data_IF_176419798399
#
_entry.id   IF_176419798399
#
_cell.length_a   1.000
_cell.length_b   1.000
_cell.length_c   1.000
_cell.angle_alpha   90.00
_cell.angle_beta   90.00
_cell.angle_gamma   90.00
#
_symmetry.space_group_name_H-M   'P 1'
#
loop_
_entity.id
_entity.type
_entity.pdbx_description
1 polymer ?
#
# COMPACT_ATOMS: atom_id res chain seq x y z
N UNK A 1 -28.01 7.08 32.69
CA UNK A 1 -28.87 6.24 32.04
C UNK A 1 -27.82 4.83 33.36
N UNK A 2 -28.26 4.18 34.03
CA UNK A 2 -27.52 3.22 34.68
C UNK A 2 -27.28 2.46 33.76
N UNK A 3 -26.14 1.76 34.22
CA UNK A 3 -25.41 0.34 32.97
C UNK A 3 -25.60 -0.17 33.53
N UNK A 4 -26.85 -1.44 33.26
CA UNK A 4 -27.08 -2.91 33.91
C UNK A 4 -25.43 -3.44 33.71
N UNK A 5 -25.22 -4.10 34.36
CA UNK A 5 -23.95 -5.23 34.44
C UNK A 5 -24.46 -6.80 34.14
N UNK A 6 -24.72 -7.47 33.18
CA UNK A 6 -25.02 -9.06 33.23
C UNK A 6 -23.75 -9.77 33.05
N UNK A 7 -23.10 -10.66 33.78
CA UNK A 7 -22.25 -11.96 33.64
C UNK A 7 -23.26 -12.88 32.96
N UNK A 8 -22.79 -13.13 32.15
CA UNK A 8 -23.26 -14.41 31.05
C UNK A 8 -22.32 -16.07 31.01
N UNK A 9 -22.56 -16.72 31.93
CA UNK A 9 -21.21 -18.30 31.40
C UNK A 9 -21.43 -18.69 30.12
N UNK A 10 -20.85 -19.37 29.81
CA UNK A 10 -19.99 -20.13 28.55
C UNK A 10 -20.64 -21.90 28.91
N UNK A 11 -21.87 -21.74 27.93
CA UNK A 11 -22.26 -23.03 27.25
C UNK A 11 -23.59 -23.12 26.92
N UNK A 12 -23.88 -23.48 25.41
CA UNK A 12 -25.12 -23.87 24.84
C UNK A 12 -25.31 -23.31 23.37
N UNK A 13 -25.41 -24.40 22.68
CA UNK A 13 -25.85 -23.99 21.32
C UNK A 13 -27.34 -23.41 21.38
N UNK A 14 -27.66 -22.53 20.45
CA UNK A 14 -29.06 -21.99 20.46
C UNK A 14 -29.33 -20.58 21.47
N UNK A 15 -28.46 -19.79 21.55
CA UNK A 15 -28.56 -18.74 22.66
C UNK A 15 -27.64 -17.47 21.54
N UNK A 16 -28.91 -15.95 21.16
CA UNK A 16 -28.20 -15.30 20.47
C UNK A 16 -26.91 -14.50 20.79
N UNK A 17 -26.91 -14.78 22.41
CA UNK A 17 -25.71 -13.80 23.12
C UNK A 17 -24.44 -15.19 23.54
N UNK A 18 -24.09 -16.09 22.22
CA UNK A 18 -23.08 -17.16 22.94
C UNK A 18 -21.72 -16.11 22.43
N UNK A 19 -20.79 -16.29 23.11
CA UNK A 19 -19.69 -15.70 23.22
C UNK A 19 -18.90 -16.65 21.25
N UNK A 20 -17.95 -16.24 21.17
CA UNK A 20 -17.65 -16.10 19.44
C UNK A 20 -16.65 -17.84 19.90
N UNK A 21 -16.31 -18.75 18.84
CA UNK A 21 -15.80 -19.54 18.97
C UNK A 21 -13.73 -19.46 18.69
N UNK A 22 -12.86 -20.24 19.71
CA UNK A 22 -11.66 -19.23 19.64
C UNK A 22 -10.89 -20.60 19.23
N UNK A 23 -9.40 -20.63 18.54
CA UNK A 23 -8.39 -21.47 18.18
C UNK A 23 -7.67 -21.12 17.73
N UNK A 24 -6.44 -21.77 18.87
CA UNK A 24 -4.98 -21.57 18.49
C UNK A 24 -4.45 -22.73 17.89
N UNK A 25 -3.19 -22.77 17.33
CA UNK A 25 -2.27 -23.65 16.53
C UNK A 25 -0.99 -23.25 17.76
N UNK A 26 -0.69 -24.36 17.68
CA UNK A 26 1.37 -24.35 18.26
C UNK A 26 2.39 -25.53 17.10
N UNK A 27 3.33 -24.91 16.88
CA UNK A 27 4.17 -25.21 16.19
C UNK A 27 4.26 -26.88 16.28
N UNK A 28 3.67 -27.99 14.99
CA UNK A 28 4.32 -29.61 15.44
C UNK A 28 2.71 -30.13 16.16
N UNK A 29 1.78 -30.11 16.65
CA UNK A 29 0.63 -30.50 16.85
C UNK A 29 -0.38 -30.39 16.16
N UNK A 30 -1.46 -30.79 15.46
CA UNK A 30 -2.39 -30.88 14.95
C UNK A 30 -3.43 -31.19 16.27
N UNK A 31 -4.45 -29.92 16.25
CA UNK A 31 -5.77 -29.54 16.98
C UNK A 31 -5.24 -28.70 18.81
N UNK A 32 -6.26 -27.36 18.77
CA UNK A 32 -6.62 -27.06 19.58
C UNK A 32 -6.53 -27.60 21.21
N UNK A 33 -6.03 -26.31 21.56
CA UNK A 33 -5.95 -25.75 23.17
C UNK A 33 -7.48 -24.59 23.10
N UNK A 34 -8.40 -24.92 23.55
CA UNK A 34 -9.12 -23.84 23.31
C UNK A 34 -9.11 -22.35 24.26
N UNK A 35 -8.67 -21.53 24.17
CA UNK A 35 -8.57 -20.44 25.34
C UNK A 35 -9.32 -20.66 26.40
N UNK A 36 -9.20 -20.35 27.83
CA UNK A 36 -10.37 -20.17 28.57
C UNK A 36 -10.45 -18.52 28.47
N UNK A 37 -12.09 -18.71 28.12
CA UNK A 37 -12.46 -17.20 28.20
C UNK A 37 -12.77 -17.18 29.99
N UNK A 38 -12.10 -16.30 30.56
CA UNK A 38 -12.09 -16.06 31.83
C UNK A 38 -13.29 -15.27 32.35
N UNK A 39 -13.08 -13.88 31.48
CA UNK A 39 -14.32 -12.90 31.84
C UNK A 39 -14.74 -12.74 30.58
N UNK A 40 -16.24 -12.28 30.00
CA UNK A 40 -17.00 -10.98 29.30
C UNK A 40 -17.66 -10.14 30.03
N UNK A 41 -17.57 -9.16 29.32
CA UNK A 41 -18.33 -8.04 30.10
C UNK A 41 -19.48 -7.80 28.63
N UNK A 42 -20.58 -7.44 28.65
CA UNK A 42 -21.23 -6.62 27.60
C UNK A 42 -22.08 -5.07 28.65
N UNK A 43 -21.42 -4.27 27.39
CA UNK A 43 -21.68 -3.27 27.81
C UNK A 43 -23.14 -2.66 26.49
N UNK A 44 -24.50 -1.94 27.13
CA UNK A 44 -25.18 -1.61 26.03
C UNK A 44 -25.11 -0.19 26.02
N UNK A 45 -25.14 -0.02 24.83
CA UNK A 45 -25.68 1.44 24.76
C UNK A 45 -26.33 2.03 23.44
N UNK A 46 -27.60 2.32 23.33
CA UNK A 46 -28.28 3.03 22.39
C UNK A 46 -28.75 2.08 21.73
N UNK A 47 -28.78 0.67 21.39
CA UNK A 47 -29.37 -0.47 20.45
C UNK A 47 -27.70 -0.90 20.32
N UNK A 48 -26.36 -0.51 20.28
CA UNK A 48 -25.56 -1.58 20.69
C UNK A 48 -24.89 -2.05 21.60
N UNK A 49 -23.97 -3.03 21.10
CA UNK A 49 -23.38 -4.00 22.32
C UNK A 49 -21.81 -3.96 22.33
N UNK A 50 -21.03 -3.34 23.40
CA UNK A 50 -19.64 -3.95 23.50
C UNK A 50 -19.51 -4.93 24.11
N UNK A 51 -19.22 -5.78 23.64
CA UNK A 51 -18.24 -7.13 24.39
C UNK A 51 -17.11 -6.67 24.50
N UNK A 52 -16.59 -6.95 25.79
CA UNK A 52 -15.06 -6.86 25.87
C UNK A 52 -14.62 -8.54 27.05
N UNK A 53 -14.27 -9.21 25.88
CA UNK A 53 -13.60 -10.91 26.94
C UNK A 53 -12.20 -10.64 27.33
N UNK A 54 -12.22 -11.03 28.03
CA UNK A 54 -10.50 -11.26 28.77
C UNK A 54 -10.20 -13.25 28.35
N UNK A 55 -9.41 -13.29 27.96
CA UNK A 55 -8.72 -14.96 27.25
C UNK A 55 -7.31 -14.83 28.17
N UNK A 56 -7.23 -16.02 28.95
CA UNK A 56 -5.71 -16.66 29.13
C UNK A 56 -5.77 -17.80 28.26
N UNK A 57 -4.86 -17.56 27.72
CA UNK A 57 -3.90 -18.59 27.10
C UNK A 57 -3.23 -19.61 27.86
N UNK A 58 -3.37 -20.72 28.71
CA UNK A 58 -2.46 -21.83 29.26
C UNK A 58 -0.34 -21.73 28.86
N UNK A 59 0.05 -20.95 29.32
CA UNK A 59 1.44 -21.31 29.02
C UNK A 59 1.96 -21.40 27.86
N UNK A 60 2.24 -21.23 27.00
CA UNK A 60 3.07 -21.29 25.36
C UNK A 60 3.21 -19.96 24.98
N UNK A 61 4.33 -20.03 24.11
CA UNK A 61 4.74 -18.38 23.24
C UNK A 61 3.77 -18.76 21.93
N UNK A 62 2.73 -18.45 21.30
CA UNK A 62 2.21 -18.66 20.64
C UNK A 62 2.44 -16.86 19.27
N UNK A 63 2.68 -17.92 18.71
CA UNK A 63 3.42 -17.26 17.03
C UNK A 63 1.92 -16.58 16.31
N UNK A 64 0.65 -17.53 16.20
CA UNK A 64 0.12 -17.16 15.38
C UNK A 64 -1.38 -17.24 16.29
N UNK A 65 -2.76 -16.59 16.58
CA UNK A 65 -4.24 -16.35 16.90
C UNK A 65 -4.89 -16.40 16.17
N UNK A 66 -5.77 -17.40 15.79
CA UNK A 66 -6.64 -17.50 14.16
C UNK A 66 -8.39 -17.23 15.34
N UNK A 67 -9.27 -15.74 15.05
CA UNK A 67 -10.31 -15.19 15.64
C UNK A 67 -11.26 -15.80 14.82
N UNK A 68 -12.34 -16.86 14.48
CA UNK A 68 -13.03 -17.22 13.26
C UNK A 68 -14.64 -16.11 14.13
N UNK A 69 -14.69 -15.67 12.83
CA UNK A 69 -15.86 -14.36 13.38
C UNK A 69 -17.29 -15.01 12.44
N UNK A 70 -18.33 -15.34 13.16
CA UNK A 70 -19.47 -16.15 12.42
C UNK A 70 -20.90 -14.68 11.93
N UNK A 71 -20.65 -13.89 12.51
CA UNK A 71 -21.07 -12.44 12.00
C UNK A 71 -20.34 -11.53 11.41
N UNK A 72 -20.92 -11.77 9.37
CA UNK A 72 -20.45 -10.92 8.87
C UNK A 72 -20.52 -9.17 8.98
N UNK A 73 -20.75 -8.07 10.48
CA UNK A 73 -21.31 -7.23 10.72
C UNK A 73 -20.41 -6.69 11.52
N UNK A 74 -19.37 -7.33 12.25
CA UNK A 74 -18.76 -7.25 13.26
C UNK A 74 -17.20 -7.11 13.05
N UNK A 75 -16.09 -5.80 13.38
CA UNK A 75 -14.76 -5.52 13.00
C UNK A 75 -14.58 -5.69 14.79
N UNK A 76 -13.19 -6.81 14.48
CA UNK A 76 -12.04 -7.04 15.60
C UNK A 76 -10.79 -6.47 15.37
N UNK A 77 -10.46 -5.78 16.61
CA UNK A 77 -9.04 -4.89 16.78
C UNK A 77 -8.40 -5.68 17.51
N UNK A 78 -7.64 -5.59 17.79
CA UNK A 78 -6.23 -6.27 19.10
C UNK A 78 -5.47 -5.14 19.65
N UNK A 79 -5.26 -4.87 20.83
CA UNK A 79 -4.77 -3.61 21.13
C UNK A 79 -3.17 -4.37 21.62
N UNK A 80 -2.28 -3.71 21.96
CA UNK A 80 -0.73 -3.93 22.41
C UNK A 80 -0.31 -4.77 23.88
N UNK A 81 -1.86 -4.95 24.55
CA UNK A 81 -1.68 -5.41 26.14
C UNK A 81 -2.69 -6.92 25.86
N UNK A 82 -2.67 -7.42 24.53
CA UNK A 82 -3.28 -8.88 24.23
C UNK A 82 -4.99 -8.56 24.38
N UNK A 83 -5.56 -7.14 24.84
CA UNK A 83 -6.99 -7.27 24.69
C UNK A 83 -7.93 -7.22 23.15
N UNK A 84 -8.93 -7.67 23.17
CA UNK A 84 -9.51 -7.35 21.78
C UNK A 84 -11.09 -7.10 22.04
N UNK A 85 -11.37 -6.06 21.05
CA UNK A 85 -11.90 -5.09 21.44
C UNK A 85 -13.13 -5.43 19.65
N UNK A 86 -14.04 -5.75 20.28
CA UNK A 86 -15.63 -6.00 19.18
C UNK A 86 -16.16 -4.58 18.84
N UNK A 87 -16.60 -4.67 17.79
CA UNK A 87 -17.57 -2.83 17.42
C UNK A 87 -18.63 -3.23 16.64
N UNK A 88 -19.82 -3.05 17.22
CA UNK A 88 -20.85 -3.36 16.54
C UNK A 88 -21.39 -1.99 15.96
N UNK A 89 -21.76 -2.00 14.22
CA UNK A 89 -22.66 -0.96 13.78
C UNK A 89 -23.54 -1.93 12.86
N UNK A 90 -25.04 -1.60 13.63
CA UNK A 90 -26.13 -2.15 12.86
C UNK A 90 -27.06 -0.45 12.29
N UNK A 91 -26.85 -0.05 10.62
CA UNK A 91 -27.41 0.28 10.22
C UNK A 91 -29.05 -0.18 10.36
N UNK A 92 -29.93 0.86 11.01
CA UNK A 92 -31.55 1.22 10.90
C UNK A 92 -32.03 1.16 9.69
N UNK A 93 -33.40 0.64 9.48
CA UNK A 93 -34.25 0.83 8.14
C UNK A 93 -34.64 2.44 8.60
N UNK A 94 -34.70 3.09 7.31
CA UNK A 94 -35.86 4.61 7.11
C UNK A 94 -37.18 4.06 7.42
N UNK A 95 -37.74 5.09 8.69
CA UNK A 95 -39.17 4.66 8.63
C UNK A 95 -39.52 5.98 7.54
N UNK A 96 -40.35 5.78 6.74
CA UNK A 96 -41.12 7.32 5.82
C UNK A 96 -41.64 7.75 6.79
N UNK A 97 -41.44 9.12 6.39
CA UNK A 97 -41.93 10.51 6.46
C UNK A 97 -42.91 10.58 6.18
N UNK A 98 -44.61 11.11 6.73
CA UNK A 98 -45.52 11.82 6.21
C UNK A 98 -45.31 13.37 6.22
N UNK A 99 -45.67 14.29 5.30
CA UNK A 99 -45.27 15.69 5.14
C UNK A 99 -45.94 16.89 6.50
N UNK A 100 -45.31 16.98 7.18
CA UNK A 100 -45.85 18.23 8.12
C UNK A 100 -45.26 19.36 7.07
N UNK A 101 -46.34 20.09 6.54
CA UNK A 101 -46.11 21.68 6.16
C UNK A 101 -45.54 21.79 7.27
N UNK A 102 -44.46 22.90 7.12
CA UNK A 102 -44.29 23.98 8.34
C UNK A 102 -43.75 25.38 7.50
N UNK A 103 -44.46 25.85 6.67
CA UNK A 103 -43.76 27.30 6.44
C UNK A 103 -42.52 28.11 7.70
N UNK A 104 -41.70 27.94 7.54
CA UNK A 104 -40.80 28.94 8.01
C UNK A 104 -40.00 29.92 7.60
N UNK A 105 -40.27 31.53 7.80
CA UNK A 105 -39.97 32.65 7.55
C UNK A 105 -38.15 32.77 7.08
N UNK A 106 -37.56 32.99 5.99
CA UNK A 106 -37.06 33.60 5.80
C UNK A 106 -36.11 34.38 6.48
N UNK A 107 -35.01 33.57 7.34
CA UNK A 107 -33.61 34.85 8.16
C UNK A 107 -32.61 34.10 7.43
N UNK A 108 -32.47 35.05 6.41
CA UNK A 108 -30.71 34.67 5.78
C UNK A 108 -29.62 34.24 6.50
N UNK A 109 -29.33 33.09 7.37
CA UNK A 109 -27.42 32.64 7.92
C UNK A 109 -27.06 32.46 6.06
N UNK A 110 -26.09 33.44 6.18
CA UNK A 110 -25.17 33.52 4.92
C UNK A 110 -24.37 32.23 5.26
N UNK A 111 -24.09 31.36 4.43
CA UNK A 111 -23.56 30.14 4.51
C UNK A 111 -22.11 30.75 4.48
N UNK A 112 -21.67 30.91 5.51
CA UNK A 112 -19.95 30.96 4.78
C UNK A 112 -19.02 29.89 3.87
N UNK A 113 -18.55 29.98 3.15
CA UNK A 113 -18.00 29.27 2.13
C UNK A 113 -17.43 28.31 2.76
N UNK A 114 -17.64 26.49 3.09
CA UNK A 114 -17.09 25.69 3.62
C UNK A 114 -15.55 25.64 3.05
N UNK A 115 -14.78 25.62 4.23
CA UNK A 115 -13.20 26.56 3.56
C UNK A 115 -13.01 25.21 3.05
N UNK A 116 -12.53 25.75 1.50
CA UNK A 116 -12.00 24.82 0.54
C UNK A 116 -10.96 23.89 1.18
N UNK A 117 -11.21 22.92 0.94
CA UNK A 117 -9.90 22.34 1.52
C UNK A 117 -8.80 22.47 0.70
N UNK A 118 -7.56 23.47 1.25
CA UNK A 118 -6.30 23.84 0.69
C UNK A 118 -5.81 23.06 -0.07
N UNK A 119 -5.80 22.08 -1.17
CA UNK A 119 -4.86 21.14 -1.61
C UNK A 119 -3.96 21.54 -2.06
N UNK A 120 -2.78 21.37 -0.99
CA UNK A 120 -1.48 21.72 -1.39
C UNK A 120 -0.99 20.94 -2.22
N UNK A 121 -1.07 21.12 -3.80
CA UNK A 121 -0.32 20.59 -5.04
C UNK A 121 0.83 20.19 -4.59
N UNK A 122 1.42 19.19 -4.70
CA UNK A 122 3.00 18.91 -5.13
C UNK A 122 3.49 20.13 -5.86
N UNK A 123 4.90 20.76 -5.67
CA UNK A 123 5.37 21.47 -6.67
C UNK A 123 6.32 20.53 -7.90
N UNK A 124 6.63 21.13 -8.97
CA UNK A 124 7.86 20.05 -9.73
C UNK A 124 9.04 19.75 -9.15
N UNK A 125 9.01 18.50 -8.75
CA UNK A 125 10.53 17.96 -8.18
C UNK A 125 11.70 19.49 -8.30
N UNK A 126 12.62 20.37 -7.94
CA UNK A 126 13.33 20.60 -8.11
C UNK A 126 14.49 20.36 -6.92
N UNK A 127 15.73 19.47 -7.25
CA UNK A 127 16.32 18.86 -6.23
C UNK A 127 17.97 19.31 -6.69
N UNK A 128 18.99 18.82 -5.28
CA UNK A 128 20.34 19.30 -5.34
C UNK A 128 20.63 17.97 -5.54
N UNK A 129 21.34 17.56 -7.31
CA UNK A 129 21.51 16.09 -7.83
C UNK A 129 23.29 16.90 -8.02
N UNK A 130 23.75 15.65 -7.63
CA UNK A 130 25.10 15.46 -7.75
C UNK A 130 25.88 15.84 -9.29
N UNK A 131 26.85 16.75 -9.74
CA UNK A 131 27.59 17.00 -10.88
C UNK A 131 27.95 15.62 -11.59
N UNK A 132 28.26 14.76 -11.32
CA UNK A 132 28.89 13.30 -11.80
C UNK A 132 28.51 12.23 -10.73
N UNK A 133 28.15 11.01 -11.07
CA UNK A 133 27.83 9.24 -9.49
C UNK A 133 29.03 9.56 -9.04
N UNK A 134 28.60 9.33 -8.07
CA UNK A 134 29.42 8.81 -6.98
C UNK A 134 29.66 7.73 -6.82
N UNK A 135 29.27 6.25 -7.32
CA UNK A 135 29.60 4.92 -7.17
C UNK A 135 29.33 4.80 -8.80
N UNK A 136 29.89 3.81 -8.78
CA UNK A 136 29.70 2.66 -10.29
C UNK A 136 28.00 2.30 -10.24
N UNK A 137 27.05 2.34 -10.80
CA UNK A 137 25.73 2.36 -10.55
C UNK A 137 25.44 1.35 -11.46
N UNK A 138 26.37 0.49 -12.95
CA UNK A 138 25.73 -0.23 -13.63
C UNK A 138 25.20 -1.51 -12.77
N UNK A 139 24.15 -2.20 -13.71
CA UNK A 139 23.41 -2.73 -12.99
C UNK A 139 24.01 -4.59 -13.49
N UNK A 140 24.45 -5.29 -12.73
CA UNK A 140 24.55 -6.65 -12.80
C UNK A 140 23.93 -7.54 -13.00
N UNK A 141 22.95 -7.67 -14.18
CA UNK A 141 21.99 -9.10 -14.92
C UNK A 141 22.55 -10.63 -13.76
N UNK A 142 23.49 -10.73 -14.03
CA UNK A 142 24.15 -11.74 -13.59
C UNK A 142 23.63 -12.17 -11.85
N UNK A 143 23.80 -10.60 -10.51
CA UNK A 143 23.24 -11.15 -9.53
C UNK A 143 21.49 -10.61 -9.42
N UNK A 144 20.69 -10.83 -10.18
CA UNK A 144 19.55 -10.66 -10.53
C UNK A 144 18.54 -11.90 -9.91
N UNK A 145 18.03 -11.87 -8.84
CA UNK A 145 17.05 -13.10 -8.05
C UNK A 145 16.43 -13.99 -9.36
N UNK A 146 15.47 -13.27 -10.20
CA UNK A 146 14.33 -13.63 -10.99
C UNK A 146 14.98 -13.95 -12.33
N UNK A 147 16.36 -13.11 -12.70
CA UNK A 147 16.78 -13.85 -13.91
C UNK A 147 16.15 -13.12 -15.51
N UNK A 148 16.34 -13.11 -16.21
CA UNK A 148 15.77 -12.97 -17.92
C UNK A 148 13.98 -13.71 -18.19
N UNK A 149 13.45 -12.68 -18.37
CA UNK A 149 12.03 -13.45 -19.11
C UNK A 149 12.14 -12.62 -20.86
N UNK A 150 12.58 -12.96 -21.54
CA UNK A 150 12.49 -11.94 -22.76
C UNK A 150 11.56 -12.63 -24.00
N UNK A 151 11.10 -13.50 -23.28
CA UNK A 151 9.82 -14.53 -24.21
C UNK A 151 8.38 -13.75 -23.85
N UNK A 152 8.10 -13.35 -22.64
CA UNK A 152 6.68 -12.71 -21.87
C UNK A 152 6.94 -11.31 -23.13
N UNK A 153 5.26 -11.25 -23.57
CA UNK A 153 4.71 -10.49 -24.02
C UNK A 153 4.44 -9.19 -22.87
N UNK A 154 4.76 -8.09 -23.73
CA UNK A 154 4.06 -6.52 -23.12
C UNK A 154 2.57 -6.58 -23.41
N UNK A 155 1.85 -6.89 -22.62
CA UNK A 155 0.32 -6.71 -21.89
C UNK A 155 -0.42 -5.71 -21.82
N UNK A 156 0.60 -4.71 -20.53
CA UNK A 156 0.29 -3.74 -20.12
C UNK A 156 1.00 -2.98 -19.52
N UNK A 157 1.08 -1.91 -18.87
CA UNK A 157 2.22 -1.34 -18.45
C UNK A 157 2.12 -0.87 -16.47
N UNK A 158 2.47 -1.25 -15.48
CA UNK A 158 2.29 -0.99 -13.96
C UNK A 158 3.45 0.34 -13.53
N UNK A 159 2.79 1.11 -13.82
CA UNK A 159 3.35 2.69 -13.19
C UNK A 159 3.57 2.45 -11.64
N UNK A 160 4.58 2.39 -11.17
CA UNK A 160 4.76 2.40 -9.59
C UNK A 160 5.45 3.32 -9.23
N UNK A 161 4.89 4.09 -7.87
CA UNK A 161 5.02 5.47 -7.63
C UNK A 161 4.97 5.16 -5.84
N UNK A 162 6.04 5.75 -5.27
CA UNK A 162 6.43 5.21 -3.39
C UNK A 162 6.32 6.67 -2.96
N UNK A 163 6.13 6.22 -1.68
CA UNK A 163 6.03 8.07 -0.98
C UNK A 163 7.57 8.12 -0.20
N UNK A 164 8.26 8.86 -0.48
CA UNK A 164 9.86 8.66 -0.16
C UNK A 164 9.84 8.79 1.55
N UNK A 165 9.16 9.47 2.29
CA UNK A 165 9.31 9.79 3.54
C UNK A 165 9.24 8.15 4.49
N UNK A 166 8.66 7.73 4.50
CA UNK A 166 8.12 6.08 4.57
C UNK A 166 9.35 5.08 4.32
N UNK A 167 9.73 5.43 2.95
CA UNK A 167 10.60 4.57 2.42
C UNK A 167 11.92 4.78 3.05
N UNK A 168 12.53 6.07 3.35
CA UNK A 168 13.80 6.25 4.20
C UNK A 168 13.08 6.27 5.86
N UNK A 169 12.54 6.36 6.04
CA UNK A 169 11.88 5.89 7.75
C UNK A 169 12.63 4.66 7.99
N UNK A 170 12.20 3.69 6.59
CA UNK A 170 12.37 2.17 6.78
C UNK A 170 14.26 2.04 6.26
N UNK A 171 14.61 2.83 5.69
CA UNK A 171 16.10 2.51 5.19
C UNK A 171 16.70 2.97 6.75
N UNK A 172 16.62 4.28 6.94
CA UNK A 172 17.30 4.29 8.35
C UNK A 172 17.53 3.70 9.28
N UNK A 173 16.11 2.70 9.80
CA UNK A 173 15.68 1.73 10.18
C UNK A 173 16.98 0.40 9.99
N UNK A 174 16.69 0.24 8.78
CA UNK A 174 17.51 -0.81 9.01
C UNK A 174 18.97 -0.72 8.84
N UNK A 175 19.09 0.67 8.48
CA UNK A 175 21.06 0.97 8.59
C UNK A 175 21.56 0.89 10.19
N UNK A 176 20.56 1.11 10.66
CA UNK A 176 21.00 1.19 12.43
C UNK A 176 21.19 -0.08 12.84
N UNK A 177 19.92 -0.98 12.51
CA UNK A 177 20.26 -2.68 12.36
C UNK A 177 21.28 -3.21 12.33
N UNK A 178 21.88 -2.78 11.02
CA UNK A 178 23.05 -3.59 10.51
C UNK A 178 24.36 -3.12 11.40
N UNK A 179 24.35 -1.32 11.67
CA UNK A 179 25.18 -0.94 12.42
C UNK A 179 25.52 -1.94 13.77
N UNK A 180 24.23 -1.72 14.51
CA UNK A 180 24.01 -3.20 15.92
C UNK A 180 24.54 -4.03 15.78
N UNK A 181 24.19 -5.30 14.31
CA UNK A 181 24.85 -6.34 14.51
C UNK A 181 26.38 -6.51 13.95
N UNK A 182 26.82 -4.65 14.19
CA UNK A 182 28.32 -4.97 13.84
C UNK A 182 28.84 -4.93 11.98
N UNK A 183 27.81 -5.02 11.06
CA UNK A 183 27.64 -4.75 9.93
C UNK A 183 28.33 -3.67 9.63
N UNK A 184 28.85 -3.26 9.40
CA UNK A 184 29.36 -1.57 8.86
C UNK A 184 29.26 -1.53 7.81
N UNK A 185 30.46 -2.31 6.92
CA UNK A 185 30.35 -2.11 5.51
C UNK A 185 28.98 -2.07 5.06
N UNK A 186 27.69 -2.95 4.79
CA UNK A 186 26.64 -2.94 4.53
C UNK A 186 26.16 -1.82 4.94
N UNK A 187 26.02 -1.29 6.36
CA UNK A 187 25.59 -0.17 6.82
C UNK A 187 25.94 0.80 5.90
N UNK A 188 26.95 1.01 5.88
CA UNK A 188 27.56 2.16 4.64
C UNK A 188 27.11 1.86 3.44
N UNK A 189 27.20 0.98 2.42
CA UNK A 189 26.67 0.50 1.45
C UNK A 189 25.22 1.38 0.90
N UNK A 190 24.41 0.28 2.22
CA UNK A 190 22.81 1.30 2.38
C UNK A 190 22.94 2.50 2.19
N UNK A 191 23.77 3.16 3.39
CA UNK A 191 23.58 4.76 2.95
C UNK A 191 23.77 5.27 2.01
N UNK A 192 25.09 5.06 1.12
CA UNK A 192 25.55 5.92 0.21
C UNK A 192 24.58 5.57 -1.08
N UNK A 193 24.14 4.03 -0.53
CA UNK A 193 23.05 3.51 -2.18
C UNK A 193 21.91 4.49 -1.73
N UNK A 194 21.18 5.27 -0.86
CA UNK A 194 20.34 5.86 -1.01
C UNK A 194 20.47 6.93 -0.57
N UNK A 195 21.41 7.98 -0.61
CA UNK A 195 22.38 9.25 -0.19
C UNK A 195 21.37 10.30 -0.79
N UNK A 196 21.33 10.03 -1.95
CA UNK A 196 20.43 11.07 -2.51
C UNK A 196 19.07 11.33 -2.23
N UNK A 197 18.27 10.49 -2.19
CA UNK A 197 16.96 10.08 -1.67
C UNK A 197 17.00 10.35 -0.01
N UNK A 198 17.56 9.91 0.58
CA UNK A 198 17.13 9.52 2.24
C UNK A 198 18.08 10.69 2.84
N UNK A 199 19.44 10.55 2.84
CA UNK A 199 20.63 11.39 3.72
C UNK A 199 21.33 12.28 2.74
N UNK A 200 20.83 13.25 1.97
CA UNK A 200 20.88 14.58 1.37
C UNK A 200 19.96 15.13 1.87
N UNK A 201 20.08 17.26 1.28
CA UNK A 201 19.46 18.24 1.95
C UNK A 201 18.32 18.18 1.30
N UNK A 202 18.05 17.64 0.21
CA UNK A 202 16.61 17.06 -0.77
C UNK A 202 15.87 16.29 0.51
N UNK A 203 14.54 17.32 -0.18
CA UNK A 203 12.68 16.55 0.64
C UNK A 203 11.92 16.34 -0.12
N UNK A 204 12.53 14.98 -0.70
CA UNK A 204 11.27 13.77 -1.56
C UNK A 204 10.04 13.56 -0.86
N UNK A 205 8.99 14.25 -1.97
CA UNK A 205 7.50 13.46 -1.22
C UNK A 205 7.27 11.88 -1.99
N UNK A 206 6.21 12.38 -2.72
CA UNK A 206 5.97 11.44 -3.87
C UNK A 206 7.41 11.24 -5.09
N UNK A 207 7.81 10.01 -5.41
CA UNK A 207 8.91 9.62 -6.42
C UNK A 207 7.98 8.72 -7.54
N UNK A 208 8.49 8.70 -8.68
CA UNK A 208 8.48 7.41 -9.39
C UNK A 208 9.55 6.26 -9.16
N UNK A 209 8.97 5.30 -9.22
CA UNK A 209 10.22 4.28 -8.88
C UNK A 209 10.59 3.86 -10.25
N UNK A 210 9.38 3.19 -11.08
CA UNK A 210 9.41 2.97 -12.47
C UNK A 210 8.47 2.64 -12.92
N UNK A 211 7.96 2.12 -14.56
CA UNK A 211 7.11 1.68 -15.33
C UNK A 211 7.64 0.23 -15.85
N UNK A 212 6.41 -0.56 -15.30
CA UNK A 212 6.85 -2.28 -15.19
C UNK A 212 5.98 -2.66 -16.77
N UNK A 213 6.74 -2.82 -17.70
CA UNK A 213 6.11 -4.15 -18.76
C UNK A 213 5.65 -5.54 -18.16
N UNK A 214 4.34 -5.60 -18.45
CA UNK A 214 3.79 -6.66 -17.69
C UNK A 214 2.79 -7.48 -18.48
N UNK A 215 2.69 -9.10 -18.58
CA UNK A 215 2.06 -9.74 -19.24
C UNK A 215 0.91 -10.07 -18.56
N UNK A 216 -0.25 -10.81 -18.88
CA UNK A 216 -1.16 -11.59 -19.39
C UNK A 216 -1.21 -12.87 -18.82
N UNK A 217 -0.17 -13.14 -19.81
CA UNK A 217 0.65 -14.78 -20.02
C UNK A 217 -0.12 -15.09 -20.98
N UNK A 218 -0.52 -14.25 -22.19
CA UNK A 218 -1.43 -14.77 -23.05
C UNK A 218 -3.39 -14.56 -22.99
N UNK A 219 -3.07 -14.44 -21.90
CA UNK A 219 -4.97 -14.26 -21.64
C UNK A 219 -5.63 -12.89 -22.63
N UNK A 220 -6.65 -12.59 -22.34
CA UNK A 220 -6.85 -11.27 -22.53
C UNK A 220 -7.04 -10.30 -20.96
N UNK A 221 -7.04 -9.09 -21.26
CA UNK A 221 -7.45 -8.31 -20.35
C UNK A 221 -8.15 -8.72 -19.04
N UNK A 222 -9.66 -8.47 -19.61
CA UNK A 222 -10.88 -9.03 -18.40
C UNK A 222 -10.37 -10.46 -17.54
N UNK A 223 -9.51 -11.40 -17.96
CA UNK A 223 -8.72 -12.59 -17.80
C UNK A 223 -7.65 -12.50 -17.29
N UNK A 224 -7.18 -11.39 -17.14
CA UNK A 224 -5.51 -11.40 -17.16
C UNK A 224 -5.54 -11.03 -14.99
N UNK A 225 -4.49 -11.60 -15.01
CA UNK A 225 -4.43 -11.54 -13.03
C UNK A 225 -2.39 -10.53 -13.22
N UNK A 226 -2.49 -9.91 -12.42
CA UNK A 226 -1.10 -9.42 -11.86
C UNK A 226 -0.35 -10.40 -11.33
N UNK A 227 0.44 -11.02 -11.59
CA UNK A 227 1.07 -12.56 -11.22
C UNK A 227 1.75 -11.92 -10.21
N UNK A 228 2.09 -13.23 -9.13
CA UNK A 228 2.73 -12.92 -7.91
C UNK A 228 4.22 -12.71 -8.09
N UNK A 229 4.45 -13.92 -9.40
CA UNK A 229 6.12 -14.69 -10.13
C UNK A 229 6.41 -13.34 -11.12
N UNK A 230 6.81 -12.59 -10.23
CA UNK A 230 7.92 -11.42 -11.02
C UNK A 230 8.65 -12.30 -12.36
N UNK A 231 9.01 -13.08 -12.06
CA UNK A 231 9.68 -14.30 -13.38
C UNK A 231 8.70 -14.36 -14.89
N UNK A 232 7.59 -14.74 -14.71
CA UNK A 232 6.15 -14.62 -15.91
C UNK A 232 6.23 -13.13 -16.47
N UNK A 233 6.21 -12.13 -15.85
CA UNK A 233 6.83 -10.85 -16.86
C UNK A 233 8.04 -10.26 -17.07
N UNK A 234 7.90 -9.71 -18.71
CA UNK A 234 8.49 -9.16 -19.11
C UNK A 234 10.04 -8.46 -18.38
N UNK A 235 10.85 -9.17 -18.73
CA UNK A 235 11.97 -8.87 -17.44
C UNK A 235 13.85 -9.16 -18.07
N UNK A 236 14.31 -7.97 -17.75
CA UNK A 236 16.24 -7.91 -18.90
C UNK A 236 15.70 -8.51 -20.18
N UNK A 237 15.02 -7.81 -21.43
CA UNK A 237 14.65 -8.56 -21.92
C UNK A 237 15.84 -7.92 -23.38
N UNK A 238 16.95 -7.30 -22.80
CA UNK A 238 18.01 -7.00 -23.90
C UNK A 238 19.29 -7.75 -23.18
N UNK A 239 18.86 -8.41 -21.68
CA UNK A 239 20.39 -9.35 -21.62
C UNK A 239 20.75 -8.26 -20.54
N UNK A 240 21.98 -8.08 -19.72
CA UNK A 240 22.82 -7.79 -19.29
C UNK A 240 23.89 -6.17 -20.47
N UNK A 241 23.32 -4.88 -19.96
CA UNK A 241 23.35 -4.01 -21.00
C UNK A 241 24.11 -2.66 -20.46
N UNK A 242 25.27 -2.25 -21.13
CA UNK A 242 26.15 -1.03 -20.38
C UNK A 242 25.31 -0.36 -19.89
N UNK A 243 25.95 0.59 -18.54
CA UNK A 243 26.11 1.33 -17.91
C UNK A 243 25.47 2.44 -18.90
N UNK A 244 24.44 3.32 -18.41
CA UNK A 244 24.06 4.49 -19.50
C UNK A 244 24.80 5.86 -19.01
N UNK A 245 24.78 6.60 -20.56
CA UNK A 245 25.81 7.61 -20.41
C UNK A 245 24.88 8.77 -18.84
N UNK A 246 25.82 9.12 -17.46
CA UNK A 246 24.99 9.94 -17.03
C UNK A 246 24.34 11.22 -17.33
N UNK A 247 24.69 11.43 -18.19
CA UNK A 247 24.20 12.79 -19.07
C UNK A 247 22.54 12.29 -19.66
N UNK A 248 22.33 11.19 -19.61
CA UNK A 248 20.77 10.56 -20.06
C UNK A 248 20.32 10.19 -18.43
N UNK A 249 20.74 10.01 -17.41
CA UNK A 249 19.88 9.79 -16.49
C UNK A 249 19.67 10.79 -15.38
N UNK A 250 21.07 12.07 -15.85
CA UNK A 250 20.74 12.99 -14.50
C UNK A 250 19.44 13.93 -14.42
N UNK A 251 18.52 14.42 -15.98
CA UNK A 251 17.73 15.07 -15.75
C UNK A 251 15.92 14.59 -14.71
N UNK A 252 16.19 13.11 -14.90
CA UNK A 252 15.32 12.07 -13.55
C UNK A 252 15.12 12.12 -12.72
N UNK A 253 16.63 12.82 -11.99
CA UNK A 253 17.04 11.90 -10.66
C UNK A 253 16.22 12.60 -9.72
N UNK A 254 15.41 13.74 -9.63
CA UNK A 254 14.81 14.64 -9.01
C UNK A 254 12.92 13.75 -8.86
N UNK A 255 12.58 13.12 -9.76
CA UNK A 255 11.61 12.38 -9.90
C UNK A 255 11.53 11.16 -9.45
N UNK A 256 13.14 10.25 -10.15
CA UNK A 256 13.52 8.99 -9.21
C UNK A 256 14.75 9.15 -8.35
N UNK A 257 15.04 9.23 -7.12
CA UNK A 257 16.08 9.90 -6.83
C UNK A 257 17.24 8.66 -6.11
N UNK A 258 17.34 8.19 -7.47
CA UNK A 258 18.61 6.52 -7.33
C UNK A 258 18.76 6.40 -8.77
N UNK A 259 20.13 6.37 -8.77
CA UNK A 259 21.10 6.30 -10.37
C UNK A 259 20.97 4.74 -10.80
N UNK A 260 21.62 3.98 -9.67
CA UNK A 260 21.49 2.82 -10.40
C UNK A 260 20.05 2.03 -9.98
N UNK A 261 19.12 2.62 -9.48
CA UNK A 261 17.82 2.54 -9.47
C UNK A 261 17.09 2.86 -11.11
N UNK A 262 17.61 4.23 -11.75
CA UNK A 262 17.25 4.45 -12.91
C UNK A 262 18.32 3.58 -13.67
N UNK A 263 19.31 2.71 -13.82
CA UNK A 263 19.35 2.21 -15.12
C UNK A 263 18.85 0.48 -14.52
N UNK A 264 18.69 0.10 -13.30
CA UNK A 264 18.33 -0.98 -13.51
C UNK A 264 16.92 -1.20 -13.68
N UNK A 265 15.90 0.00 -13.89
CA UNK A 265 14.81 0.31 -14.35
C UNK A 265 14.78 0.22 -15.59
N UNK A 266 15.79 0.98 -16.66
CA UNK A 266 15.61 0.68 -17.84
C UNK A 266 16.37 -0.77 -18.30
N UNK A 267 17.18 -1.43 -17.74
CA UNK A 267 17.40 -2.93 -18.12
C UNK A 267 16.40 -3.74 -17.69
N UNK A 268 16.11 -3.82 -16.50
CA UNK A 268 15.07 -4.89 -15.76
C UNK A 268 13.16 -4.81 -16.99
N UNK A 269 13.36 -3.55 -16.80
CA UNK A 269 11.84 -2.93 -17.82
C UNK A 269 11.78 -2.48 -18.97
N UNK A 270 12.73 -1.35 -19.19
CA UNK A 270 12.48 -0.45 -20.37
C UNK A 270 13.06 -0.65 -21.26
N UNK A 271 14.17 -1.67 -21.63
CA UNK A 271 14.20 -2.14 -22.49
C UNK A 271 13.67 -3.37 -23.13
N UNK A 272 12.66 -4.02 -22.50
CA UNK A 272 11.30 -5.03 -23.18
C UNK A 272 10.71 -4.57 -23.94
N UNK A 273 10.66 -2.83 -23.63
CA UNK A 273 8.74 -2.01 -24.56
C UNK A 273 9.88 -1.01 -24.97
N UNK A 274 10.81 -0.43 -25.07
CA UNK A 274 10.93 1.11 -25.58
C UNK A 274 12.63 0.45 -26.16
N UNK A 275 12.92 1.81 -27.30
CA UNK A 275 14.18 1.10 -28.18
C UNK A 275 15.36 1.85 -27.62
N UNK A 276 15.43 2.97 -26.59
CA UNK A 276 15.40 3.95 -25.87
C UNK A 276 15.81 4.38 -24.61
N UNK A 277 16.80 4.64 -23.67
CA UNK A 277 16.65 4.79 -22.51
C UNK A 277 15.88 6.12 -22.11
N UNK A 278 16.01 7.13 -22.70
CA UNK A 278 15.59 8.63 -23.07
C UNK A 278 14.01 8.66 -23.16
N UNK A 279 13.46 7.69 -24.51
CA UNK A 279 12.19 7.47 -24.49
C UNK A 279 11.31 6.83 -23.52
N UNK A 280 12.03 5.80 -22.58
CA UNK A 280 11.74 5.43 -21.54
C UNK A 280 11.32 6.20 -20.55
N UNK A 281 12.43 6.76 -20.24
CA UNK A 281 12.38 7.68 -18.70
C UNK A 281 10.90 8.96 -18.98
N UNK A 282 11.91 9.75 -20.42
CA UNK A 282 10.78 10.73 -20.67
C UNK A 282 8.95 10.22 -20.56
N UNK A 283 8.80 9.06 -21.04
CA UNK A 283 7.57 8.74 -21.09
C UNK A 283 6.91 8.48 -18.95
N UNK A 284 8.07 7.75 -18.63
CA UNK A 284 7.94 7.96 -16.67
C UNK A 284 7.42 8.73 -16.72
N UNK A 285 8.06 9.41 -16.43
CA UNK A 285 8.30 11.21 -16.22
C UNK A 285 6.54 12.17 -16.55
N UNK A 286 6.37 11.56 -18.14
CA UNK A 286 5.41 12.53 -18.44
C UNK A 286 4.47 11.66 -17.35
N UNK A 287 3.92 10.68 -17.40
CA UNK A 287 3.11 9.92 -16.74
C UNK A 287 3.26 9.82 -15.24
N UNK A 288 3.86 10.31 -14.96
CA UNK A 288 3.80 10.83 -13.09
C UNK A 288 3.58 12.14 -13.35
N UNK A 289 4.14 13.31 -13.40
CA UNK A 289 4.33 14.77 -13.68
C UNK A 289 2.33 14.84 -13.78
N UNK A 290 1.86 14.26 -14.90
CA UNK A 290 0.39 14.47 -15.05
C UNK A 290 -0.70 14.43 -13.53
N UNK A 291 0.19 13.60 -12.71
CA UNK A 291 -0.75 13.18 -11.75
C UNK A 291 -1.07 14.47 -10.50
N UNK A 292 -1.96 14.72 -9.80
CA UNK A 292 -2.16 15.58 -8.63
C UNK A 292 -2.69 14.47 -7.64
N UNK A 293 -0.70 14.65 -6.90
CA UNK A 293 -1.24 13.79 -6.12
C UNK A 293 -1.13 14.35 -4.34
N UNK A 294 -1.35 14.10 -3.67
CA UNK A 294 -1.15 15.01 -2.53
C UNK A 294 0.14 14.92 -1.52
N UNK A 295 0.12 16.16 -0.70
CA UNK A 295 1.62 16.13 0.04
C UNK A 295 2.04 15.54 1.34
N UNK A 296 1.11 15.08 1.86
CA UNK A 296 1.51 14.00 2.49
C UNK A 296 0.89 12.47 2.16
N UNK A 297 1.08 11.09 2.59
CA UNK A 297 0.75 10.20 2.73
C UNK A 297 -0.15 10.10 3.49
N UNK A 298 -1.70 9.97 3.06
CA UNK A 298 -2.97 9.58 3.58
C UNK A 298 -3.14 7.80 3.92
N UNK A 299 -3.96 7.83 4.60
CA UNK A 299 -4.42 5.59 4.33
C UNK A 299 -4.65 5.84 3.25
N UNK A 300 -4.69 4.36 2.84
CA UNK A 300 -4.47 3.41 1.33
C UNK A 300 -6.51 4.19 1.11
N UNK A 301 -7.39 3.84 2.09
CA UNK A 301 -8.50 4.28 1.38
C UNK A 301 -8.28 6.12 1.17
N UNK A 302 -8.03 6.63 1.90
CA UNK A 302 -8.24 8.31 1.74
C UNK A 302 -7.38 8.63 0.37
N UNK A 303 -6.22 8.06 0.04
CA UNK A 303 -5.14 7.64 -0.93
C UNK A 303 -5.76 7.49 -2.40
N UNK A 304 -6.09 6.48 -2.36
CA UNK A 304 -7.68 6.16 -3.38
C UNK A 304 -8.85 6.71 -3.80
N UNK A 305 -9.35 7.35 -2.77
CA UNK A 305 -10.27 8.91 -2.89
C UNK A 305 -9.83 9.71 -3.36
N UNK A 306 -8.64 10.35 -3.11
CA UNK A 306 -7.57 12.01 -3.32
C UNK A 306 -7.68 11.74 -5.20
N UNK A 307 -6.77 10.32 -5.38
CA UNK A 307 -6.25 10.73 -6.57
C UNK A 307 -7.80 9.82 -7.60
N UNK A 308 -9.05 9.66 -7.31
CA UNK A 308 -10.16 9.58 -7.53
C UNK A 308 -10.63 10.99 -8.34
N UNK A 309 -10.66 11.31 -6.95
CA UNK A 309 -11.18 12.78 -7.05
C UNK A 309 -10.48 13.96 -7.46
N UNK A 310 -9.08 13.91 -7.36
CA UNK A 310 -7.81 14.92 -8.25
C UNK A 310 -7.68 14.76 -9.93
N UNK A 311 -7.38 13.37 -9.99
CA UNK A 311 -7.26 12.84 -11.51
C UNK A 311 -8.21 12.34 -12.61
N UNK A 312 -8.98 12.65 -13.20
CA UNK A 312 -10.16 12.36 -13.59
C UNK A 312 -10.20 11.01 -14.31
N UNK A 313 -8.90 11.03 -15.10
CA UNK A 313 -8.89 9.53 -16.08
C UNK A 313 -8.15 8.25 -15.07
N UNK A 314 -8.99 8.40 -13.92
CA UNK A 314 -8.63 7.65 -12.59
C UNK A 314 -10.13 7.39 -12.29
N UNK A 315 -10.47 7.92 -12.72
CA UNK A 315 -12.06 7.45 -12.13
C UNK A 315 -13.10 6.14 -11.89
N UNK A 316 -13.21 5.06 -11.16
CA UNK A 316 -13.72 4.22 -11.80
C UNK A 316 -12.59 2.76 -11.95
N UNK A 317 -11.22 3.32 -11.71
CA UNK A 317 -10.35 2.46 -11.70
C UNK A 317 -10.24 1.82 -10.80
N UNK A 318 -9.76 0.59 -11.15
CA UNK A 318 -8.97 0.26 -10.03
C UNK A 318 -7.60 0.20 -9.66
N UNK A 319 -6.89 1.07 -8.85
CA UNK A 319 -5.53 0.99 -7.82
C UNK A 319 -5.32 0.15 -7.45
N UNK A 320 -3.65 -0.11 -7.78
CA UNK A 320 -3.28 -1.40 -6.55
C UNK A 320 -2.30 -0.47 -5.70
N UNK A 321 -2.35 -0.94 -4.52
CA UNK A 321 -1.30 -0.34 -3.57
C UNK A 321 -0.85 -1.21 -2.37
N UNK A 322 0.65 -1.42 -2.31
CA UNK A 322 1.50 -2.46 -1.84
C UNK A 322 2.11 -1.30 -0.64
N UNK A 323 2.30 -1.63 0.88
CA UNK A 323 3.13 -0.70 1.72
C UNK A 323 2.65 0.41 1.38
N UNK A 324 4.32 1.09 0.89
CA UNK A 324 4.38 2.55 1.08
C UNK A 324 4.16 2.63 -0.91
N UNK A 325 3.77 2.27 -1.65
CA UNK A 325 3.56 2.49 -2.87
C UNK A 325 2.49 1.99 -3.12
N UNK A 326 2.05 2.82 -4.55
CA UNK A 326 0.58 2.36 -5.15
C UNK A 326 1.05 2.46 -6.71
N UNK A 327 0.03 1.65 -7.40
CA UNK A 327 0.27 1.22 -9.12
C UNK A 327 -0.52 1.58 -9.51
N UNK A 328 -0.22 2.54 -10.46
CA UNK A 328 -1.72 2.67 -11.90
C UNK A 328 -1.38 1.73 -12.90
N UNK A 329 -2.28 1.41 -13.46
CA UNK A 329 -1.83 0.30 -14.90
C UNK A 329 -2.30 1.57 -16.36
N UNK A 330 -1.77 0.84 -16.98
CA UNK A 330 -1.76 1.60 -18.61
C UNK A 330 -1.68 0.65 -19.49
N UNK A 331 -2.94 0.89 -20.19
CA UNK A 331 -2.51 -0.05 -21.80
C UNK A 331 -1.25 0.41 -22.78
N UNK A 332 -1.02 -0.46 -23.45
CA UNK A 332 0.20 -0.14 -24.57
C UNK A 332 0.20 1.07 -25.26
N UNK A 333 -0.87 1.78 -25.06
CA UNK A 333 -0.72 3.02 -25.65
C UNK A 333 -0.68 4.13 -24.53
N UNK A 334 -0.97 3.74 -23.39
CA UNK A 334 -0.47 4.93 -22.10
C UNK A 334 -1.28 5.64 -22.02
N UNK A 335 -2.88 4.30 -22.38
CA UNK A 335 -4.63 4.85 -21.49
C UNK A 335 -4.78 3.77 -20.02
N UNK A 336 -5.10 4.96 -19.36
CA UNK A 336 -5.10 4.42 -17.66
C UNK A 336 -6.47 3.34 -18.02
N UNK A 337 -6.22 2.21 -17.96
CA UNK A 337 -6.93 0.76 -17.50
C UNK A 337 -6.96 0.98 -16.30
N UNK A 338 -7.85 -0.49 -15.35
CA UNK A 338 -8.16 -1.13 -13.89
C UNK A 338 -6.70 -1.85 -14.02
N UNK A 339 -5.86 -1.69 -13.24
CA UNK A 339 -4.93 -2.96 -12.77
C UNK A 339 -5.34 -4.19 -12.70
N UNK A 340 -4.93 -5.31 -12.91
CA UNK A 340 -5.28 -6.64 -13.28
C UNK A 340 -5.48 -6.60 -11.59
N UNK A 341 -6.33 -7.77 -11.47
CA UNK A 341 -6.60 -8.75 -9.68
C UNK A 341 -5.62 -8.81 -10.07
N UNK A 342 -4.80 -9.54 -8.47
CA UNK A 342 -3.80 -9.66 -7.87
C UNK A 342 -4.09 -11.11 -8.39
N UNK A 343 -3.05 -12.02 -8.54
CA UNK A 343 -3.38 -13.47 -8.29
C UNK A 343 -4.34 -14.25 -7.11
N UNK A 344 -4.11 -13.78 -6.33
CA UNK A 344 -4.61 -14.35 -5.00
C UNK A 344 -5.31 -13.14 -4.14
#
# INVERSE_FOLDING_TARGET
MTADRTVMNTQGPGNPLSCPAFMSQKPGLDAVTDPTVTRCIVHQFGGAFLVWCQMNFQGGKHDLVWIRNQASSMAIGINENGVIIMRFIKLLPFPKALPLVLAFIASGCITSPGSAEQVKLMAAASCIVPAQPTANYDYDASTDPYGQNDQASTDYFKLAINYSPAFCAHKKKGIKRLENEGKKEKARYEYEKFKLQCFSDNKFGWILHGLWAETCDGKSMEACHDWAEIRKHPRLCKGDLPALNYQTIKPYLCTSPGIDLLQAEWEKHGACAFDTAENFFSKQQELFNRLVLPEDRPSNKKLVQFLKKHNPVLKGKHIQIAHDEFYICYSKNFEVIDCPKPEY
#
